data_IF_699043168868
#
_entry.id   IF_699043168868
#
_cell.length_a   1.000
_cell.length_b   1.000
_cell.length_c   1.000
_cell.angle_alpha   90.00
_cell.angle_beta   90.00
_cell.angle_gamma   90.00
#
_symmetry.space_group_name_H-M   'P 1'
#
loop_
_entity.id
_entity.type
_entity.pdbx_description
1 polymer ?
#
# COMPACT_ATOMS: atom_id res chain seq x y z
N UNK A 1 6.62 9.41 21.07
CA UNK A 1 7.52 8.62 20.36
C UNK A 1 7.25 7.33 20.72
N UNK A 2 7.84 6.04 20.20
CA UNK A 2 8.43 4.91 20.78
C UNK A 2 9.62 5.04 20.99
N UNK A 3 10.11 5.32 22.35
CA UNK A 3 11.35 5.26 22.68
C UNK A 3 12.43 4.02 22.45
N UNK A 4 11.68 2.85 21.97
CA UNK A 4 12.08 1.53 21.91
C UNK A 4 12.24 1.16 20.03
N UNK A 5 12.83 0.90 19.49
CA UNK A 5 12.85 0.44 18.12
C UNK A 5 12.10 -0.95 18.32
N UNK A 6 11.00 -1.62 17.58
CA UNK A 6 10.58 -2.64 17.00
C UNK A 6 11.01 -3.95 16.80
N UNK A 7 11.08 -4.12 17.78
CA UNK A 7 12.20 -5.87 17.57
C UNK A 7 10.67 -6.96 16.58
N UNK A 8 11.12 -6.96 15.39
CA UNK A 8 10.26 -7.90 14.61
C UNK A 8 11.22 -9.06 14.41
N UNK A 9 11.07 -10.19 14.62
CA UNK A 9 11.88 -11.49 14.42
C UNK A 9 11.46 -12.01 13.09
N UNK A 10 12.38 -12.02 11.99
CA UNK A 10 12.08 -12.28 10.85
C UNK A 10 11.70 -13.87 10.92
N UNK A 11 10.99 -13.91 9.98
CA UNK A 11 10.52 -15.61 9.36
C UNK A 11 10.91 -15.87 7.79
N UNK A 12 10.88 -17.30 7.67
CA UNK A 12 10.58 -17.91 5.99
C UNK A 12 9.83 -18.67 5.77
N UNK A 13 9.01 -18.44 5.08
CA UNK A 13 8.07 -18.99 4.13
C UNK A 13 8.45 -20.39 3.86
N UNK A 14 7.87 -21.61 4.00
CA UNK A 14 7.78 -22.74 4.22
C UNK A 14 6.87 -23.32 3.38
N UNK A 15 7.40 -24.76 2.29
CA UNK A 15 7.10 -24.35 0.97
C UNK A 15 6.27 -23.90 0.27
N UNK A 16 6.45 -22.97 -0.24
CA UNK A 16 6.35 -21.65 -1.26
C UNK A 16 5.57 -21.97 -2.20
N UNK A 17 3.88 -21.64 -2.82
CA UNK A 17 3.07 -21.71 -3.84
C UNK A 17 4.10 -20.94 -5.28
N UNK A 18 3.49 -21.12 -6.57
CA UNK A 18 4.11 -20.72 -7.19
C UNK A 18 4.45 -18.61 -7.53
N UNK A 19 3.28 -18.58 -7.13
CA UNK A 19 3.47 -17.25 -6.71
C UNK A 19 4.65 -16.43 -5.92
N UNK A 20 4.50 -17.31 -4.47
CA UNK A 20 5.20 -17.19 -3.65
C UNK A 20 7.12 -17.24 -3.90
N UNK A 21 7.51 -18.08 -4.62
CA UNK A 21 8.43 -18.52 -5.51
C UNK A 21 9.04 -17.65 -6.34
N UNK A 22 7.83 -16.91 -7.09
CA UNK A 22 8.43 -15.62 -7.68
C UNK A 22 8.70 -14.51 -7.00
N UNK A 23 7.67 -13.90 -6.06
CA UNK A 23 8.00 -12.85 -4.85
C UNK A 23 9.26 -13.26 -4.21
N UNK A 24 9.73 -14.43 -4.36
CA UNK A 24 11.53 -14.72 -3.87
C UNK A 24 12.11 -14.03 -4.90
N UNK A 25 12.13 -14.91 -5.58
CA UNK A 25 13.23 -14.53 -6.92
C UNK A 25 12.80 -12.92 -7.05
N UNK A 26 12.01 -12.36 -7.35
CA UNK A 26 11.92 -10.70 -7.55
C UNK A 26 12.76 -10.06 -6.16
N UNK A 27 12.48 -10.54 -5.23
CA UNK A 27 13.14 -10.07 -3.74
C UNK A 27 15.07 -10.31 -3.76
N UNK A 28 15.22 -11.41 -4.47
CA UNK A 28 16.16 -11.87 -4.58
C UNK A 28 17.10 -10.95 -5.69
N UNK A 29 16.15 -10.61 -6.81
CA UNK A 29 17.18 -9.63 -7.63
C UNK A 29 17.43 -8.60 -7.42
N UNK A 30 16.34 -8.18 -6.53
CA UNK A 30 16.62 -6.43 -6.11
C UNK A 30 17.24 -6.16 -4.94
N UNK A 31 18.42 -7.55 -4.73
CA UNK A 31 18.93 -7.49 -3.16
C UNK A 31 18.04 -7.23 -1.91
N UNK A 32 16.89 -7.86 -2.17
CA UNK A 32 15.89 -7.76 -0.76
C UNK A 32 16.33 -9.19 0.38
N UNK A 33 16.31 -8.64 1.35
CA UNK A 33 16.69 -10.21 2.16
C UNK A 33 15.39 -10.47 2.63
N UNK A 34 15.99 -12.14 2.20
CA UNK A 34 14.52 -13.22 2.16
C UNK A 34 14.19 -13.50 3.53
N UNK A 35 14.35 -12.29 4.29
CA UNK A 35 13.90 -12.13 5.87
C UNK A 35 12.79 -11.15 6.00
N UNK A 36 11.36 -11.79 6.04
CA UNK A 36 10.57 -10.38 6.13
C UNK A 36 10.27 -10.22 7.77
N UNK A 37 10.01 -8.55 7.82
CA UNK A 37 9.33 -8.17 9.14
C UNK A 37 8.13 -7.49 8.69
N UNK A 38 7.24 -7.81 10.11
CA UNK A 38 5.62 -7.28 9.69
C UNK A 38 5.31 -6.26 10.54
N UNK A 39 4.98 -4.87 10.27
CA UNK A 39 3.98 -4.04 10.90
C UNK A 39 3.17 -3.50 10.42
N UNK A 40 2.20 -3.42 11.38
CA UNK A 40 0.73 -2.42 11.20
C UNK A 40 1.35 -0.93 11.18
N UNK A 41 0.89 0.01 10.36
CA UNK A 41 1.53 1.33 10.53
C UNK A 41 0.13 1.98 10.08
N UNK A 42 0.12 3.31 11.11
CA UNK A 42 -0.89 4.35 11.05
C UNK A 42 -0.37 5.70 10.51
N UNK A 43 -0.80 6.65 10.94
CA UNK A 43 -0.53 8.21 10.70
C UNK A 43 0.38 8.55 11.85
N UNK A 44 0.16 8.29 13.09
CA UNK A 44 0.91 8.14 13.81
C UNK A 44 1.87 7.11 14.62
N UNK A 45 1.68 6.09 14.55
CA UNK A 45 2.24 5.08 14.80
C UNK A 45 1.93 3.98 13.95
N UNK A 46 3.49 3.10 14.67
CA UNK A 46 4.05 1.89 13.95
C UNK A 46 4.43 0.66 15.17
N UNK A 47 3.51 -0.32 14.65
CA UNK A 47 3.57 -1.95 16.14
C UNK A 47 4.13 -3.28 15.45
N UNK A 48 4.38 -3.92 16.02
CA UNK A 48 4.56 -5.38 15.91
C UNK A 48 3.21 -6.09 15.09
N UNK A 49 3.17 -6.57 13.79
CA UNK A 49 2.03 -6.70 13.69
C UNK A 49 1.80 -8.55 14.52
N UNK A 50 2.65 -9.21 14.85
CA UNK A 50 2.44 -10.09 15.87
C UNK A 50 1.20 -10.58 16.53
N UNK A 51 1.61 -9.25 17.44
CA UNK A 51 0.53 -9.10 19.00
C UNK A 51 -0.84 -8.62 18.75
N UNK A 52 -0.82 -7.86 17.59
CA UNK A 52 -1.51 -7.15 16.91
C UNK A 52 -2.76 -8.07 16.34
N UNK A 53 -2.71 -8.93 15.87
CA UNK A 53 -3.66 -9.54 15.53
C UNK A 53 -4.29 -10.90 16.51
N UNK A 54 -3.37 -10.86 17.31
CA UNK A 54 -4.15 -11.87 18.79
C UNK A 54 -5.35 -11.32 19.37
N UNK A 55 -5.08 -9.72 19.54
CA UNK A 55 -5.71 -8.64 20.29
C UNK A 55 -7.20 -8.60 19.88
N UNK A 56 -8.27 -8.75 20.68
CA UNK A 56 -9.46 -8.20 19.93
C UNK A 56 -9.69 -7.19 19.93
N UNK A 57 -10.24 -6.36 18.74
CA UNK A 57 -10.16 -5.33 17.86
C UNK A 57 -11.71 -5.16 17.89
N UNK A 58 -12.53 -3.73 17.87
CA UNK A 58 -13.39 -3.51 17.52
C UNK A 58 -13.66 -3.78 16.57
N UNK A 59 -14.71 -4.12 15.98
CA UNK A 59 -15.57 -4.61 14.72
C UNK A 59 -15.73 -3.45 13.60
N UNK A 60 -15.45 -2.29 14.14
CA UNK A 60 -15.78 -0.67 13.84
C UNK A 60 -14.67 -0.69 12.31
N UNK A 61 -15.12 -0.37 11.18
CA UNK A 61 -13.60 -0.36 10.16
C UNK A 61 -13.49 1.22 10.37
N UNK A 62 -11.84 0.66 10.49
CA UNK A 62 -11.24 1.51 11.51
C UNK A 62 -10.22 2.08 9.96
N UNK A 63 -10.04 3.36 10.54
CA UNK A 63 -9.03 3.82 9.21
C UNK A 63 -8.55 5.37 9.15
N UNK A 64 -7.79 5.92 8.50
CA UNK A 64 -7.75 7.14 8.29
C UNK A 64 -7.68 7.38 6.96
N UNK A 65 -9.35 8.46 6.37
CA UNK A 65 -9.51 8.90 5.70
C UNK A 65 -9.03 8.91 4.65
N UNK A 66 -7.61 9.68 4.49
CA UNK A 66 -6.63 9.65 3.71
C UNK A 66 -6.06 8.66 2.69
N UNK A 67 -6.52 7.40 3.47
CA UNK A 67 -5.28 6.43 3.21
C UNK A 67 -6.51 5.23 2.93
N UNK A 68 -7.62 5.34 3.55
CA UNK A 68 -8.80 4.43 3.16
C UNK A 68 -9.33 3.90 1.88
N UNK A 69 -9.58 2.94 1.03
CA UNK A 69 -9.92 3.04 -0.71
C UNK A 69 -10.97 3.54 -0.19
N UNK A 70 -11.70 3.72 -2.10
CA UNK A 70 -12.70 4.81 -2.17
C UNK A 70 -14.25 3.52 -1.70
N UNK A 71 -13.69 2.03 -1.87
CA UNK A 71 -15.00 1.39 -1.69
C UNK A 71 -15.17 1.56 0.04
N UNK A 72 -14.04 1.92 1.14
CA UNK A 72 -14.26 2.28 2.09
C UNK A 72 -14.82 3.32 2.27
N UNK A 73 -14.70 4.58 2.04
CA UNK A 73 -14.77 5.94 1.58
C UNK A 73 -16.32 5.70 1.96
N UNK A 74 -17.06 4.63 0.78
CA UNK A 74 -18.59 5.13 0.31
C UNK A 74 -19.36 4.26 1.03
N UNK A 75 -18.71 3.86 2.16
CA UNK A 75 -19.69 2.72 3.11
C UNK A 75 -20.66 2.96 3.85
N UNK A 76 -21.87 2.96 3.88
CA UNK A 76 -22.66 2.80 5.52
C UNK A 76 -23.10 1.47 5.49
N UNK A 77 -22.16 0.37 6.00
CA UNK A 77 -22.60 -0.44 6.72
C UNK A 77 -22.89 -1.90 5.59
N UNK A 78 -21.27 -2.70 6.09
CA UNK A 78 -21.73 -4.15 4.82
C UNK A 78 -20.68 -4.07 3.94
N UNK A 79 -19.66 -3.61 3.17
CA UNK A 79 -18.60 -4.11 2.97
C UNK A 79 -17.84 -4.64 3.76
N UNK A 80 -16.89 -5.98 3.39
CA UNK A 80 -15.53 -6.35 4.06
C UNK A 80 -14.87 -5.87 3.36
N UNK A 81 -14.02 -5.75 4.10
CA UNK A 81 -12.14 -5.04 4.01
C UNK A 81 -11.64 -6.25 3.05
N UNK A 82 -10.92 -5.89 1.99
CA UNK A 82 -10.75 -6.67 1.15
C UNK A 82 -8.82 -6.91 0.71
N UNK A 83 -7.97 -7.32 0.42
CA UNK A 83 -6.55 -7.08 0.13
C UNK A 83 -5.95 -5.70 -0.64
N UNK A 84 -7.35 -5.70 -1.50
CA UNK A 84 -7.35 -4.41 -2.29
C UNK A 84 -7.49 -2.99 -1.68
N UNK A 85 -8.16 -3.09 -0.56
CA UNK A 85 -8.17 -1.95 0.48
C UNK A 85 -6.65 -1.64 1.24
N UNK A 86 -5.94 -2.71 1.05
CA UNK A 86 -4.80 -2.83 1.79
C UNK A 86 -3.67 -2.03 0.93
N UNK A 87 -3.93 -2.37 -0.44
CA UNK A 87 -2.63 -1.99 -1.20
C UNK A 87 -3.33 -0.69 -2.08
N UNK A 88 -4.74 -0.20 -1.77
CA UNK A 88 -4.57 1.07 -2.02
C UNK A 88 -4.31 1.85 -1.33
N UNK A 89 -4.02 1.67 0.04
CA UNK A 89 -3.66 2.37 1.08
C UNK A 89 -2.25 2.18 0.98
N UNK A 90 -1.64 1.09 0.73
CA UNK A 90 -0.42 1.51 0.84
C UNK A 90 0.46 2.70 -0.39
N UNK A 91 -0.45 2.25 -1.78
CA UNK A 91 0.02 3.27 -2.76
C UNK A 91 -0.52 4.57 -2.10
N UNK A 92 -1.50 5.03 -1.27
CA UNK A 92 -1.94 6.44 -0.73
C UNK A 92 -0.66 7.12 -0.09
N UNK A 93 -0.43 6.36 0.78
CA UNK A 93 0.74 6.45 2.01
C UNK A 93 1.90 6.79 1.19
N UNK A 94 2.47 5.75 0.36
CA UNK A 94 3.34 6.18 -0.46
C UNK A 94 3.55 7.28 -1.11
N UNK A 95 2.50 7.41 -1.87
CA UNK A 95 2.25 9.09 -2.40
C UNK A 95 2.75 10.44 -1.66
N UNK A 96 1.85 10.06 -0.10
CA UNK A 96 1.85 11.12 0.70
C UNK A 96 3.54 11.30 1.57
N UNK A 97 3.85 9.83 1.65
CA UNK A 97 5.36 10.40 2.14
C UNK A 97 6.22 10.82 0.93
N UNK A 98 5.94 10.54 -0.40
CA UNK A 98 6.90 11.23 -1.16
C UNK A 98 6.42 12.85 -1.14
N UNK A 99 5.14 13.19 -1.15
CA UNK A 99 4.91 14.24 -1.22
C UNK A 99 5.74 15.38 0.05
N UNK A 100 5.35 14.62 1.45
CA UNK A 100 5.62 15.26 2.33
C UNK A 100 6.92 15.11 3.00
N UNK A 101 7.87 14.51 2.61
CA UNK A 101 9.25 14.10 2.67
C UNK A 101 10.12 15.31 2.91
N UNK A 102 9.48 16.15 2.44
CA UNK A 102 10.53 17.50 2.91
C UNK A 102 9.83 18.27 3.56
N UNK A 103 8.86 18.36 4.14
CA UNK A 103 8.03 19.39 4.88
C UNK A 103 8.43 19.08 6.29
N UNK A 104 8.91 17.65 6.62
CA UNK A 104 9.28 17.41 7.99
C UNK A 104 11.27 17.70 7.78
N UNK A 105 11.43 18.10 6.94
CA UNK A 105 12.79 18.83 7.03
C UNK A 105 13.05 20.50 7.63
N UNK A 106 12.02 21.01 7.61
CA UNK A 106 11.51 22.17 7.81
C UNK A 106 11.99 23.48 6.67
N UNK A 107 12.54 22.81 5.48
CA UNK A 107 13.25 23.61 4.32
C UNK A 107 11.85 23.35 3.08
N UNK A 108 10.98 23.11 3.36
CA UNK A 108 9.95 23.03 2.11
C UNK A 108 9.32 24.44 2.00
N UNK A 109 10.05 25.68 2.06
CA UNK A 109 8.73 26.96 1.19
C UNK A 109 7.55 26.13 0.76
N UNK A 110 6.68 25.40 1.40
CA UNK A 110 5.02 24.88 0.78
C UNK A 110 4.63 25.95 1.46
N UNK A 111 3.51 26.21 0.74
CA UNK A 111 1.56 27.03 1.61
C UNK A 111 1.35 25.88 1.80
N UNK A 112 1.03 26.09 3.14
CA UNK A 112 0.44 25.26 4.07
C UNK A 112 -0.91 24.88 3.94
N UNK A 113 -1.73 25.84 3.09
CA UNK A 113 -3.05 25.84 2.63
C UNK A 113 -3.32 24.95 1.50
N UNK A 114 -1.96 24.79 0.49
CA UNK A 114 -1.50 23.59 -0.40
C UNK A 114 -2.16 22.24 -0.26
N UNK A 115 -1.20 22.19 0.91
CA UNK A 115 -0.73 20.60 1.66
C UNK A 115 -2.30 19.96 2.39
N UNK A 116 -2.78 20.90 3.08
CA UNK A 116 -4.32 21.04 3.80
C UNK A 116 -5.16 20.50 2.76
N UNK A 117 -5.25 21.35 1.75
CA UNK A 117 -6.29 21.52 0.71
C UNK A 117 -6.24 19.54 -0.20
N UNK A 118 -4.98 19.23 -0.41
CA UNK A 118 -4.04 18.51 -1.17
C UNK A 118 -5.17 16.66 0.09
N UNK A 119 -4.68 16.93 1.24
CA UNK A 119 -5.19 16.15 2.62
C UNK A 119 -6.63 16.05 2.37
N UNK A 120 -7.43 17.11 1.90
CA UNK A 120 -8.60 17.00 2.00
C UNK A 120 -9.35 16.70 0.91
N UNK A 121 -8.53 16.47 -0.45
CA UNK A 121 -9.19 16.21 -1.55
C UNK A 121 -9.00 14.46 -1.10
N UNK A 122 -7.65 14.04 -0.92
CA UNK A 122 -7.39 12.80 -0.31
C UNK A 122 -8.29 12.24 0.45
N UNK A 123 -8.97 12.50 1.46
CA UNK A 123 -9.79 12.20 2.43
C UNK A 123 -11.38 12.32 1.70
N UNK A 124 -11.77 12.29 0.76
CA UNK A 124 -12.73 12.60 0.11
C UNK A 124 -12.98 11.65 -1.29
N UNK A 125 -14.00 11.44 -2.20
CA UNK A 125 -14.58 11.25 -3.26
C UNK A 125 -13.76 11.70 -4.57
N UNK A 126 -12.90 12.69 -4.69
CA UNK A 126 -12.43 13.71 -5.38
C UNK A 126 -10.55 13.07 -5.25
N UNK A 127 -10.73 12.05 -4.38
CA UNK A 127 -8.97 11.26 -4.43
C UNK A 127 -8.50 10.96 -5.93
N UNK A 128 -9.26 10.48 -6.85
CA UNK A 128 -9.19 10.07 -7.71
C UNK A 128 -8.16 11.24 -8.91
N UNK A 129 -8.74 12.89 -8.47
CA UNK A 129 -8.07 14.08 -8.86
C UNK A 129 -7.29 14.06 -8.12
N UNK A 130 -6.89 14.16 -7.12
CA UNK A 130 -5.84 14.46 -5.99
C UNK A 130 -4.28 13.80 -6.44
N UNK A 131 -4.69 12.47 -6.49
CA UNK A 131 -3.93 11.20 -6.94
C UNK A 131 -3.21 11.35 -8.40
N UNK A 132 -4.08 11.98 -9.44
CA UNK A 132 -3.70 11.93 -10.88
C UNK A 132 -2.84 13.44 -10.23
N UNK A 133 -3.59 14.55 -9.62
CA UNK A 133 -2.53 15.88 -9.14
C UNK A 133 -1.27 15.45 -8.99
N UNK A 134 -1.20 14.70 -7.93
CA UNK A 134 0.02 14.43 -7.16
C UNK A 134 1.27 13.82 -8.28
N UNK A 135 0.63 13.02 -9.20
CA UNK A 135 1.52 12.81 -10.64
C UNK A 135 2.15 13.64 -11.86
N UNK A 136 0.59 14.45 -11.84
CA UNK A 136 1.64 15.40 -12.73
C UNK A 136 2.09 16.92 -12.30
N UNK A 137 2.44 16.80 -10.79
CA UNK A 137 3.01 17.83 -10.14
C UNK A 137 4.20 18.03 -9.92
N UNK A 138 5.53 18.67 -10.86
CA UNK A 138 6.56 18.30 -10.18
C UNK A 138 6.95 19.41 -9.37
N UNK A 139 6.11 20.35 -8.29
CA UNK A 139 6.34 21.57 -7.44
C UNK A 139 6.28 20.79 -6.42
N UNK A 140 5.84 19.49 -6.22
CA UNK A 140 6.08 19.03 -5.23
C UNK A 140 7.52 17.93 -4.85
N UNK A 141 8.29 18.72 -6.25
CA UNK A 141 10.02 18.41 -6.01
C UNK A 141 10.23 17.58 -6.43
N UNK A 142 11.61 17.36 -6.50
CA UNK A 142 12.76 16.35 -7.12
C UNK A 142 12.60 15.13 -7.41
N UNK A 143 12.47 15.13 -5.33
CA UNK A 143 11.65 13.43 -5.28
C UNK A 143 10.45 13.02 -5.68
N UNK A 144 9.62 13.60 -5.78
CA UNK A 144 8.51 13.03 -6.05
C UNK A 144 8.84 12.72 -7.56
N UNK A 145 9.12 13.69 -8.25
CA UNK A 145 9.84 13.97 -9.95
C UNK A 145 10.13 12.68 -10.54
N UNK A 146 11.39 12.11 -9.64
CA UNK A 146 12.13 10.80 -9.38
C UNK A 146 11.23 9.54 -9.49
N UNK A 147 9.64 9.46 -8.60
CA UNK A 147 9.32 8.49 -8.38
C UNK A 147 7.95 8.44 -8.99
N UNK A 148 7.61 9.66 -10.27
CA UNK A 148 6.66 9.76 -10.76
C UNK A 148 6.37 8.46 -11.68
N UNK A 149 7.21 8.23 -12.41
CA UNK A 149 7.03 6.95 -12.89
C UNK A 149 6.88 5.35 -12.89
N UNK A 150 7.55 5.34 -11.66
CA UNK A 150 6.74 4.32 -10.47
C UNK A 150 5.58 3.94 -10.51
N UNK A 151 5.57 5.28 -9.48
CA UNK A 151 4.04 5.39 -8.99
C UNK A 151 2.80 5.36 -9.93
N UNK A 152 3.12 5.30 -11.48
CA UNK A 152 2.13 5.74 -12.16
C UNK A 152 2.07 4.31 -13.22
N UNK A 153 2.96 3.13 -12.79
CA UNK A 153 3.41 1.82 -13.38
C UNK A 153 2.73 1.18 -12.07
N UNK A 154 3.16 1.27 -11.08
CA UNK A 154 2.23 0.70 -9.88
C UNK A 154 0.55 1.03 -9.71
N UNK A 155 0.15 2.54 -10.33
CA UNK A 155 -1.01 2.61 -10.40
C UNK A 155 -1.63 1.82 -11.42
N UNK A 156 -1.32 1.63 -12.42
CA UNK A 156 -1.77 1.07 -13.37
C UNK A 156 -1.95 -0.65 -12.96
N UNK A 157 -0.98 -1.22 -12.40
CA UNK A 157 -0.98 -2.56 -12.02
C UNK A 157 -1.94 -2.51 -10.91
N UNK A 158 -2.29 -1.77 -9.93
CA UNK A 158 -3.48 -2.09 -9.35
C UNK A 158 -4.75 -2.06 -9.83
N UNK A 159 -4.70 -0.92 -10.64
CA UNK A 159 -6.04 -1.00 -11.53
C UNK A 159 -6.58 -2.27 -12.38
N UNK A 160 -4.78 -3.11 -12.55
CA UNK A 160 -5.43 -4.26 -13.57
C UNK A 160 -5.54 -5.23 -12.38
N UNK A 161 -4.97 -5.49 -11.64
CA UNK A 161 -5.74 -6.01 -10.30
C UNK A 161 -6.85 -6.08 -9.07
N UNK A 162 -7.25 -4.92 -9.45
CA UNK A 162 -8.70 -4.62 -9.22
C UNK A 162 -9.82 -4.92 -10.00
N UNK A 163 -9.61 -5.14 -11.03
CA UNK A 163 -10.80 -5.47 -12.21
C UNK A 163 -10.87 -6.60 -11.83
N UNK A 164 -9.45 -7.73 -12.01
CA UNK A 164 -9.30 -8.75 -11.40
C UNK A 164 -9.76 -9.55 -10.54
N UNK A 165 -9.73 -8.81 -9.13
CA UNK A 165 -10.64 -9.14 -8.19
C UNK A 165 -11.98 -9.14 -8.36
N UNK A 166 -12.59 -7.61 -8.63
CA UNK A 166 -13.84 -7.91 -9.18
C UNK A 166 -14.44 -8.74 -9.98
N UNK A 167 -13.82 -9.04 -11.08
CA UNK A 167 -14.45 -10.04 -12.17
C UNK A 167 -14.04 -11.48 -11.24
N UNK A 168 -12.94 -12.03 -10.45
CA UNK A 168 -13.65 -13.28 -9.39
C UNK A 168 -14.64 -13.15 -8.50
N UNK A 169 -14.71 -11.81 -7.79
CA UNK A 169 -15.96 -11.46 -7.15
C UNK A 169 -17.35 -11.75 -7.96
N UNK A 170 -17.28 -11.26 -9.06
CA UNK A 170 -18.59 -11.35 -9.61
C UNK A 170 -19.14 -12.93 -10.31
N UNK A 171 -17.99 -13.78 -10.44
CA UNK A 171 -17.86 -15.05 -11.41
C UNK A 171 -17.96 -15.98 -9.84
N UNK A 172 -17.44 -15.82 -8.72
CA UNK A 172 -17.48 -16.81 -7.82
C UNK A 172 -18.67 -16.79 -6.56
N UNK A 173 -19.19 -17.91 -6.24
CA UNK A 173 -20.07 -18.09 -5.19
C UNK A 173 -20.11 -16.94 -3.61
N UNK A 174 -21.13 -16.67 -3.34
CA UNK A 174 -20.74 -15.30 -2.60
C UNK A 174 -20.10 -15.90 -1.56
N UNK A 175 -20.12 -17.47 -0.55
CA UNK A 175 -19.48 -18.27 0.28
C UNK A 175 -17.90 -18.59 0.16
N UNK A 176 -17.56 -18.55 -1.28
CA UNK A 176 -16.18 -18.67 -2.07
C UNK A 176 -15.42 -17.48 -1.80
N UNK A 177 -15.49 -16.48 -2.13
CA UNK A 177 -15.18 -15.03 -1.90
C UNK A 177 -14.55 -14.89 -0.44
N UNK A 178 -14.94 -15.24 0.71
CA UNK A 178 -14.53 -14.67 1.66
C UNK A 178 -13.77 -15.88 2.65
N UNK A 179 -13.13 -17.19 1.53
CA UNK A 179 -12.74 -18.46 1.81
C UNK A 179 -10.96 -17.39 1.91
N UNK A 180 -10.42 -17.57 2.82
CA UNK A 180 -8.96 -17.22 3.74
C UNK A 180 -8.04 -17.05 1.90
N UNK A 181 -8.86 -18.32 1.64
CA UNK A 181 -7.47 -18.41 0.00
C UNK A 181 -7.81 -17.66 -1.03
N UNK A 182 -8.97 -17.00 -1.29
CA UNK A 182 -8.91 -15.74 -2.02
C UNK A 182 -8.16 -14.71 -1.98
N UNK A 183 -8.23 -13.90 -0.52
CA UNK A 183 -7.70 -12.89 -0.26
C UNK A 183 -6.16 -13.21 0.22
N UNK A 184 -5.46 -14.23 0.53
CA UNK A 184 -4.01 -14.67 0.66
C UNK A 184 -3.77 -14.81 -0.84
N UNK A 185 -4.83 -15.20 -2.13
CA UNK A 185 -4.08 -15.34 -2.96
C UNK A 185 -3.74 -13.55 -3.91
N UNK A 186 -4.88 -12.87 -3.50
CA UNK A 186 -4.68 -11.42 -3.96
C UNK A 186 -3.85 -10.77 -2.78
N UNK A 187 -3.54 -11.00 -1.56
CA UNK A 187 -2.44 -10.47 -0.73
C UNK A 187 -0.90 -10.84 -1.41
N UNK A 188 -0.41 -11.98 -2.15
CA UNK A 188 0.83 -12.32 -2.82
C UNK A 188 0.39 -11.54 -4.62
N UNK A 189 -0.61 -11.72 -4.79
CA UNK A 189 -0.90 -11.15 -6.29
C UNK A 189 -0.32 -9.52 -6.55
N UNK A 190 -0.49 -8.95 -5.32
CA UNK A 190 -0.12 -7.05 -5.16
C UNK A 190 1.41 -7.04 -4.47
N UNK A 191 1.51 -8.30 -3.62
CA UNK A 191 3.25 -7.75 -3.35
C UNK A 191 3.81 -8.03 -4.58
N UNK A 192 3.80 -9.19 -5.26
CA UNK A 192 4.51 -9.19 -6.71
C UNK A 192 4.51 -7.97 -7.56
N UNK A 193 2.92 -8.13 -7.67
CA UNK A 193 2.77 -6.51 -8.67
C UNK A 193 3.76 -5.34 -8.29
N UNK A 194 3.45 -4.98 -7.20
CA UNK A 194 4.37 -4.08 -7.00
C UNK A 194 5.89 -4.55 -7.07
N UNK A 195 6.45 -5.44 -6.49
CA UNK A 195 7.93 -5.98 -6.36
C UNK A 195 8.40 -5.57 -8.08
N UNK A 196 7.60 -6.01 -9.14
CA UNK A 196 7.75 -6.03 -10.59
C UNK A 196 8.18 -4.83 -10.97
N UNK A 197 7.14 -4.10 -10.57
CA UNK A 197 7.03 -2.56 -11.13
C UNK A 197 8.59 -1.88 -10.72
N UNK A 198 8.96 -2.38 -9.25
CA UNK A 198 10.16 -1.66 -8.40
C UNK A 198 11.49 -2.35 -8.90
N UNK A 199 11.18 -3.83 -9.70
CA UNK A 199 12.22 -4.35 -10.26
C UNK A 199 12.97 -3.54 -11.64
N UNK A 200 11.99 -2.74 -12.64
CA UNK A 200 11.99 -2.19 -13.47
C UNK A 200 12.99 -0.57 -13.53
N UNK A 201 12.50 -0.26 -11.96
CA UNK A 201 12.98 1.30 -11.93
C UNK A 201 14.14 0.88 -10.98
N UNK A 202 14.40 0.46 -10.36
CA UNK A 202 15.30 -0.29 -9.13
C UNK A 202 16.36 -1.57 -9.65
N UNK A 203 16.73 -1.94 -10.62
CA UNK A 203 17.36 -2.87 -11.25
C UNK A 203 18.31 -2.88 -10.13
N UNK A 204 18.91 -3.46 -9.05
CA UNK A 204 20.10 -4.25 -8.56
C UNK A 204 21.07 -4.68 -9.31
N UNK A 205 22.38 -3.99 -9.84
CA UNK A 205 23.51 -5.00 -10.70
C UNK A 205 23.71 -5.91 -9.59
N UNK A 206 23.64 -7.09 -10.24
CA UNK A 206 23.90 -8.28 -9.54
C UNK A 206 25.35 -8.18 -8.87
N UNK A 207 25.35 -8.76 -7.22
CA UNK A 207 26.51 -8.79 -7.01
C UNK A 207 26.88 -10.08 -7.13
#
# INVERSE_FOLDING_TARGET
>A
MVDNPIECAPFTIEDPNEIQTEILEVCRELGLLEKCCGFVVDGDMAIDWRPHYDEKHDVSNSGTPEFMSNALLEQDNGIIHSPMDDYWSFYFTAQWACVFRKSLSGKAKRDPRKLENLRSLLASLLRGIATKKILDEPSYGSFLTSLQPFLSDWNQALKVLLRDWQKERLEANPEEIFQADAFRRYADRGLLSFLKVARQYYPTKAV
#
